data_IF_226480016163
#
_entry.id   IF_226480016163
#
_cell.length_a   1.000
_cell.length_b   1.000
_cell.length_c   1.000
_cell.angle_alpha   90.00
_cell.angle_beta   90.00
_cell.angle_gamma   90.00
#
_symmetry.space_group_name_H-M   'P 1'
#
loop_
_entity.id
_entity.type
_entity.pdbx_description
1 polymer ?
#
# COMPACT_ATOMS: atom_id res chain seq x y z
N UNK A 1 4.45 -7.64 8.83
CA UNK A 1 3.47 -6.74 8.94
C UNK A 1 1.88 -7.16 9.90
N UNK A 2 1.75 -6.62 10.68
CA UNK A 2 0.22 -6.98 11.12
C UNK A 2 -0.01 -5.81 11.57
N UNK A 3 -1.55 -5.58 11.57
CA UNK A 3 -2.52 -4.94 11.79
C UNK A 3 -3.76 -5.25 13.05
N UNK A 4 -3.67 -4.89 14.40
CA UNK A 4 -4.58 -5.22 15.04
C UNK A 4 -5.27 -4.51 15.72
N UNK A 5 -6.81 -4.63 15.38
CA UNK A 5 -7.50 -2.86 15.72
C UNK A 5 -6.97 -1.16 15.20
N UNK A 6 -6.93 -2.04 14.10
CA UNK A 6 -6.22 -0.84 13.64
C UNK A 6 -5.03 0.32 13.96
N UNK A 7 -4.09 -0.55 14.92
CA UNK A 7 -2.57 -0.58 15.48
C UNK A 7 -1.53 -1.60 14.46
N UNK A 8 -0.57 -0.84 13.92
CA UNK A 8 0.45 -1.78 13.03
C UNK A 8 1.18 -2.14 13.91
N UNK A 9 2.03 -3.18 13.47
CA UNK A 9 2.74 -4.31 14.12
C UNK A 9 3.61 -4.29 12.81
N UNK A 10 5.32 -3.96 13.31
CA UNK A 10 6.53 -4.96 12.21
C UNK A 10 7.45 -5.53 13.32
N UNK A 11 7.69 -6.70 12.60
CA UNK A 11 7.69 -8.27 13.64
C UNK A 11 7.65 -8.33 15.09
N UNK A 12 6.24 -8.50 14.95
CA UNK A 12 5.65 -8.46 16.51
C UNK A 12 5.42 -7.58 17.26
N UNK A 13 6.33 -5.91 17.15
CA UNK A 13 6.61 -4.78 17.88
C UNK A 13 6.04 -3.65 16.98
N UNK A 14 5.10 -2.67 18.21
CA UNK A 14 4.04 -2.22 17.84
C UNK A 14 5.03 -1.11 16.93
N UNK A 15 4.52 -0.20 16.01
CA UNK A 15 4.99 0.84 15.49
C UNK A 15 4.55 2.11 15.70
N UNK A 16 5.34 2.81 15.95
CA UNK A 16 5.07 3.85 16.63
C UNK A 16 4.10 5.06 16.29
N UNK A 17 3.03 5.31 16.18
CA UNK A 17 2.01 6.42 15.87
C UNK A 17 2.00 7.76 15.17
N UNK A 18 1.99 8.02 13.89
CA UNK A 18 2.28 9.03 13.65
C UNK A 18 1.42 10.45 14.34
N UNK A 19 2.25 11.38 14.28
CA UNK A 19 1.63 12.56 15.18
C UNK A 19 0.38 12.94 14.76
N UNK A 20 0.27 12.99 13.47
CA UNK A 20 -0.85 13.27 12.75
C UNK A 20 -1.66 12.16 11.80
N UNK A 21 -1.63 11.29 12.59
CA UNK A 21 -2.72 9.92 12.24
C UNK A 21 -3.70 10.32 12.50
N UNK A 22 -4.78 9.94 11.41
CA UNK A 22 -6.23 9.96 11.32
C UNK A 22 -6.85 8.84 11.02
N UNK A 23 -7.97 8.95 11.85
CA UNK A 23 -9.12 7.77 11.94
C UNK A 23 -10.74 8.61 11.92
N UNK A 24 -10.91 8.18 10.64
CA UNK A 24 -12.84 9.25 10.71
C UNK A 24 -13.45 7.93 11.18
N UNK A 25 -13.59 6.69 11.69
CA UNK A 25 -14.50 6.34 12.68
C UNK A 25 -13.61 5.49 13.37
N UNK A 26 -14.36 5.58 14.89
CA UNK A 26 -13.84 4.94 16.28
C UNK A 26 -14.01 3.38 15.97
N UNK A 27 -15.12 3.09 15.49
CA UNK A 27 -15.47 1.75 15.02
C UNK A 27 -14.77 0.71 14.74
N UNK A 28 -14.56 -0.15 15.27
CA UNK A 28 -12.87 -0.87 14.58
C UNK A 28 -14.34 -2.34 13.62
N UNK A 29 -14.21 -3.00 12.55
CA UNK A 29 -14.48 -4.31 12.05
C UNK A 29 -13.81 -5.16 12.50
N UNK A 30 -15.04 -6.08 13.15
CA UNK A 30 -14.40 -7.38 13.39
C UNK A 30 -13.21 -8.04 13.03
N UNK A 31 -12.73 -9.08 13.65
CA UNK A 31 -12.07 -9.88 13.37
C UNK A 31 -12.88 -10.53 12.23
N UNK A 32 -12.27 -11.06 11.28
CA UNK A 32 -12.64 -12.20 10.14
C UNK A 32 -13.91 -11.53 9.56
N UNK A 33 -14.24 -10.53 9.65
CA UNK A 33 -14.96 -9.73 8.37
C UNK A 33 -14.19 -9.69 7.18
N UNK A 34 -14.42 -10.10 6.17
CA UNK A 34 -13.44 -9.96 5.18
C UNK A 34 -14.22 -8.83 4.24
N UNK A 35 -13.04 -8.27 3.77
CA UNK A 35 -12.75 -7.21 2.65
C UNK A 35 -12.28 -7.78 1.76
N UNK A 36 -13.37 -7.65 0.69
CA UNK A 36 -12.54 -8.09 -0.79
C UNK A 36 -11.68 -7.69 -1.86
N UNK A 37 -12.14 -6.30 -1.36
CA UNK A 37 -10.71 -5.18 -1.83
C UNK A 37 -9.39 -5.40 -1.03
N UNK A 38 -9.25 -6.34 0.12
CA UNK A 38 -7.89 -6.37 0.63
C UNK A 38 -7.24 -7.28 -0.03
N UNK A 39 -5.81 -6.90 -0.32
CA UNK A 39 -4.74 -7.40 -0.92
C UNK A 39 -4.27 -8.32 0.53
N UNK A 40 -3.69 -9.54 0.58
CA UNK A 40 -3.98 -10.76 -0.62
C UNK A 40 -5.52 -10.88 -0.34
N UNK A 41 -6.36 -11.27 -1.97
CA UNK A 41 -7.46 -11.86 -1.88
C UNK A 41 -7.28 -12.66 -1.30
N UNK A 42 -6.84 -13.62 -1.00
CA UNK A 42 -6.76 -15.48 -0.27
C UNK A 42 -7.08 -15.30 0.92
N UNK A 43 -6.82 -13.95 1.85
CA UNK A 43 -7.32 -14.42 2.86
C UNK A 43 -8.30 -13.53 3.43
N UNK A 44 -9.31 -13.79 4.73
CA UNK A 44 -10.45 -13.27 5.34
C UNK A 44 -10.13 -11.74 6.21
N UNK A 45 -8.92 -10.86 5.81
CA UNK A 45 -8.72 -10.12 6.63
C UNK A 45 -9.51 -8.96 5.99
N UNK A 46 -9.41 -7.66 6.94
CA UNK A 46 -9.86 -6.41 6.75
C UNK A 46 -8.73 -5.10 7.32
N UNK A 47 -9.25 -3.86 6.94
CA UNK A 47 -8.29 -2.80 6.87
C UNK A 47 -7.91 -2.76 8.48
N UNK A 48 -8.52 -3.24 9.28
CA UNK A 48 -8.57 -2.50 10.88
C UNK A 48 -8.05 -4.05 11.28
N UNK A 49 -8.13 -5.36 10.85
CA UNK A 49 -7.30 -6.56 11.15
C UNK A 49 -6.72 -7.11 10.23
N UNK A 50 -5.81 -7.27 10.24
CA UNK A 50 -4.65 -7.54 8.81
C UNK A 50 -3.40 -8.17 9.18
N UNK A 51 -2.80 -9.40 8.52
CA UNK A 51 -1.87 -10.36 8.55
C UNK A 51 -2.00 -11.18 9.64
N UNK A 52 -0.82 -11.63 10.30
CA UNK A 52 0.14 -11.48 9.73
C UNK A 52 0.79 -12.00 8.55
N UNK A 53 1.37 -10.49 7.61
CA UNK A 53 1.91 -10.92 6.22
C UNK A 53 3.20 -10.74 6.00
N UNK A 54 4.17 -11.19 5.64
CA UNK A 54 5.28 -11.23 5.41
C UNK A 54 6.06 -10.63 4.09
N UNK A 55 6.50 -9.80 4.26
CA UNK A 55 6.83 -8.35 2.86
C UNK A 55 8.13 -9.07 1.76
N UNK A 56 7.75 -9.70 0.58
CA UNK A 56 9.32 -10.36 0.23
C UNK A 56 10.08 -9.74 -0.13
N UNK A 57 11.51 -10.56 -0.29
CA UNK A 57 12.83 -9.38 -0.60
C UNK A 57 12.95 -10.10 -2.28
N UNK A 58 14.31 -9.45 -2.32
CA UNK A 58 14.88 -9.90 -3.44
C UNK A 58 15.22 -11.33 -3.34
N UNK A 59 15.18 -12.02 -4.56
CA UNK A 59 15.65 -13.63 -4.45
C UNK A 59 14.74 -14.55 -3.83
N UNK A 60 14.02 -13.90 -3.77
CA UNK A 60 13.16 -15.13 -2.52
C UNK A 60 11.84 -15.65 -3.85
N UNK A 61 11.99 -16.93 -3.82
CA UNK A 61 11.28 -18.21 -4.83
C UNK A 61 9.83 -17.93 -4.41
N UNK A 62 8.82 -17.92 -5.24
CA UNK A 62 7.29 -17.84 -5.12
C UNK A 62 7.29 -19.09 -5.74
N UNK A 63 6.47 -20.29 -5.31
CA UNK A 63 5.53 -21.21 -6.41
C UNK A 63 4.55 -20.50 -6.19
N UNK A 64 3.99 -20.63 -7.89
CA UNK A 64 2.97 -20.53 -8.56
C UNK A 64 1.61 -21.11 -8.59
N UNK A 65 0.73 -21.04 -8.28
CA UNK A 65 -0.35 -21.88 -8.66
C UNK A 65 -1.75 -21.12 -8.48
N UNK A 66 -2.76 -21.86 -9.14
CA UNK A 66 -4.03 -20.89 -9.42
C UNK A 66 -4.68 -20.75 -8.36
N UNK A 67 -3.95 -20.73 -7.11
CA UNK A 67 -4.78 -20.24 -6.17
C UNK A 67 -3.77 -19.12 -5.32
N UNK A 68 -2.90 -18.96 -5.60
CA UNK A 68 -2.48 -17.74 -5.47
C UNK A 68 -1.71 -16.60 -5.74
N UNK A 69 -2.00 -17.28 -7.66
CA UNK A 69 -1.39 -15.94 -8.53
C UNK A 69 -2.18 -14.94 -8.60
N UNK A 70 -3.19 -14.92 -7.98
CA UNK A 70 -3.80 -13.63 -8.30
C UNK A 70 -3.24 -12.36 -7.14
N UNK A 71 -2.39 -13.08 -6.08
CA UNK A 71 -1.84 -11.92 -5.17
C UNK A 71 -0.31 -11.86 -5.78
N UNK A 72 0.24 -12.55 -6.46
CA UNK A 72 1.29 -12.34 -6.95
C UNK A 72 1.44 -11.59 -8.55
N UNK A 73 0.52 -11.84 -9.29
CA UNK A 73 0.34 -11.11 -10.34
C UNK A 73 0.95 -9.61 -10.47
N UNK A 74 0.00 -9.06 -9.78
CA UNK A 74 0.29 -7.62 -9.08
C UNK A 74 1.67 -7.63 -9.23
N UNK A 75 2.43 -7.40 -8.22
CA UNK A 75 4.06 -7.78 -8.11
C UNK A 75 4.79 -8.26 -9.47
N UNK A 76 4.33 -9.19 -10.05
CA UNK A 76 5.13 -9.63 -11.46
C UNK A 76 4.97 -8.67 -12.17
N UNK A 77 3.68 -8.38 -12.62
CA UNK A 77 3.77 -7.33 -13.84
C UNK A 77 4.27 -6.29 -13.20
N UNK A 78 4.09 -5.16 -11.99
CA UNK A 78 5.31 -4.06 -11.23
C UNK A 78 6.42 -4.31 -12.22
N UNK A 79 6.94 -5.34 -11.36
CA UNK A 79 9.01 -5.60 -12.11
C UNK A 79 9.03 -5.48 -13.59
N UNK A 80 7.82 -5.59 -14.52
CA UNK A 80 7.95 -5.86 -16.32
C UNK A 80 7.60 -4.59 -16.37
N UNK A 81 7.30 -3.97 -15.73
CA UNK A 81 6.21 -2.43 -16.03
C UNK A 81 5.16 -2.56 -16.95
N UNK A 82 4.75 -4.00 -16.57
CA UNK A 82 3.52 -4.41 -18.08
C UNK A 82 2.95 -5.21 -17.59
N UNK A 83 1.94 -5.91 -17.91
CA UNK A 83 0.91 -7.03 -17.81
C UNK A 83 1.64 -8.24 -18.42
N UNK A 84 2.47 -9.27 -17.61
CA UNK A 84 2.95 -10.51 -18.25
C UNK A 84 2.55 -11.71 -17.67
N UNK A 85 1.61 -11.59 -16.81
CA UNK A 85 0.96 -13.07 -16.08
C UNK A 85 -0.14 -13.06 -16.91
N UNK A 86 -0.18 -14.24 -17.50
CA UNK A 86 -1.85 -14.62 -18.27
C UNK A 86 -2.18 -15.92 -17.57
N UNK A 87 -3.42 -16.25 -17.50
CA UNK A 87 -3.43 -17.67 -17.00
C UNK A 87 -4.60 -18.37 -18.46
N UNK A 88 -3.82 -19.53 -18.80
CA UNK A 88 -4.33 -19.97 -20.36
C UNK A 88 -4.57 -21.57 -19.98
N UNK A 89 -5.88 -22.11 -20.15
CA UNK A 89 -5.84 -23.60 -20.44
C UNK A 89 -5.21 -23.98 -19.00
N UNK A 90 -5.35 -23.33 -17.77
CA UNK A 90 -5.23 -23.97 -16.54
C UNK A 90 -3.60 -23.82 -15.92
N UNK A 91 -2.36 -23.10 -17.44
CA UNK A 91 -1.20 -23.09 -17.02
C UNK A 91 -1.27 -21.90 -16.57
N UNK A 92 -0.09 -21.03 -15.79
CA UNK A 92 0.15 -19.97 -15.55
C UNK A 92 1.69 -19.72 -16.37
N UNK A 93 1.30 -18.66 -17.13
CA UNK A 93 2.46 -17.94 -18.33
C UNK A 93 3.13 -16.53 -17.37
N UNK A 94 4.52 -16.69 -17.67
CA UNK A 94 4.56 -14.97 -17.26
C UNK A 94 5.63 -15.09 -18.72
N UNK A 95 5.18 -13.53 -19.22
CA UNK A 95 5.69 -13.20 -20.53
C UNK A 95 5.63 -14.59 -21.80
N UNK A 96 4.85 -15.25 -22.12
CA UNK A 96 4.47 -15.93 -22.76
C UNK A 96 5.04 -17.85 -22.34
N UNK A 97 5.86 -17.79 -21.56
CA UNK A 97 6.20 -19.00 -21.12
C UNK A 97 5.67 -19.60 -20.04
N UNK A 98 5.56 -20.82 -20.22
CA UNK A 98 4.50 -21.35 -18.83
C UNK A 98 6.29 -21.79 -17.96
N UNK A 99 5.16 -21.35 -16.39
CA UNK A 99 5.85 -20.91 -15.26
C UNK A 99 5.73 -21.59 -14.00
N UNK A 100 6.04 -22.33 -13.12
CA UNK A 100 5.12 -23.06 -12.12
C UNK A 100 5.80 -22.22 -10.63
N UNK A 101 7.21 -21.10 -11.33
CA UNK A 101 7.80 -20.31 -9.79
C UNK A 101 8.04 -19.02 -10.59
N UNK A 102 8.56 -18.10 -9.83
CA UNK A 102 9.18 -16.96 -9.88
C UNK A 102 10.28 -16.55 -8.96
N UNK A 103 11.02 -15.49 -9.67
CA UNK A 103 12.08 -15.15 -8.26
C UNK A 103 11.95 -13.96 -8.33
N UNK A 104 11.38 -13.20 -7.17
CA UNK A 104 11.68 -11.67 -7.19
C UNK A 104 13.00 -11.23 -7.25
N UNK A 105 12.71 -10.05 -8.15
CA UNK A 105 14.13 -9.41 -8.73
C UNK A 105 14.64 -8.26 -8.36
N UNK A 106 13.35 -7.82 -7.06
CA UNK A 106 13.51 -6.59 -6.34
C UNK A 106 13.20 -6.88 -4.81
N UNK A 107 13.73 -5.70 -4.25
CA UNK A 107 13.04 -5.29 -2.23
C UNK A 107 11.60 -4.68 -2.24
N UNK A 108 10.96 -5.39 -1.62
CA UNK A 108 9.71 -4.71 -1.38
C UNK A 108 9.32 -3.74 -0.39
N UNK A 109 8.22 -3.03 -0.59
CA UNK A 109 8.06 -1.77 0.57
C UNK A 109 6.58 -1.84 0.91
N UNK A 110 5.72 -2.27 1.74
CA UNK A 110 4.29 -2.05 2.94
C UNK A 110 4.33 -0.66 3.22
N UNK A 111 3.36 0.22 2.82
CA UNK A 111 2.97 1.52 3.07
C UNK A 111 1.29 1.61 3.23
N UNK A 112 1.52 2.31 4.71
CA UNK A 112 0.11 2.58 5.17
C UNK A 112 -0.38 4.15 4.84
N UNK A 113 -0.85 4.62 4.62
CA UNK A 113 -1.30 6.23 4.82
C UNK A 113 -1.66 7.08 6.04
N UNK A 114 -1.33 7.63 6.46
CA UNK A 114 -1.97 8.64 7.95
C UNK A 114 -3.31 8.63 8.18
N UNK A 115 -3.79 8.48 7.16
CA UNK A 115 -5.40 8.76 6.76
C UNK A 115 -6.33 7.49 6.65
N UNK A 116 -5.94 6.80 7.75
CA UNK A 116 -6.17 5.28 8.12
C UNK A 116 -7.26 4.55 7.45
N UNK A 117 -8.91 5.40 7.66
CA UNK A 117 -9.97 4.85 7.03
C UNK A 117 -9.91 5.75 5.79
N UNK A 118 -8.84 6.09 5.29
CA UNK A 118 -9.70 6.78 3.58
C UNK A 118 -7.98 7.16 2.86
N UNK A 119 -7.35 5.71 2.90
CA UNK A 119 -6.01 5.46 2.49
C UNK A 119 -6.21 4.25 1.51
N UNK A 120 -6.33 4.77 0.36
CA UNK A 120 -5.99 3.36 -0.48
C UNK A 120 -4.36 3.39 -0.49
N UNK A 121 -4.23 2.18 0.24
CA UNK A 121 -2.45 1.67 0.37
C UNK A 121 -2.23 0.34 0.29
N UNK A 122 -0.89 -0.31 0.44
CA UNK A 122 -0.53 -1.30 0.35
C UNK A 122 -1.65 -2.60 1.08
N UNK A 123 -2.47 -2.09 2.24
CA UNK A 123 -3.48 -2.76 2.29
C UNK A 123 -4.57 -3.21 1.23
N UNK A 124 -4.71 -2.55 0.07
CA UNK A 124 -5.54 -3.04 -1.07
C UNK A 124 -5.02 -3.25 -2.42
N UNK A 125 -3.91 -2.67 -2.56
CA UNK A 125 -2.81 -3.15 -3.57
C UNK A 125 -1.66 -3.45 -3.86
N UNK A 126 -1.31 -4.06 -2.36
CA UNK A 126 -0.03 -5.12 -2.51
C UNK A 126 1.47 -4.05 -2.12
N UNK A 127 1.83 -4.59 -2.59
CA UNK A 127 3.79 -4.14 -2.61
C UNK A 127 4.24 -3.09 -3.14
N UNK A 128 5.19 -2.59 -2.83
CA UNK A 128 5.59 -1.48 -3.38
C UNK A 128 6.88 -1.90 -3.99
N UNK A 129 7.84 -1.81 -5.45
CA UNK A 129 9.00 -2.22 -5.79
C UNK A 129 9.57 -1.17 -5.43
N UNK A 130 10.84 -1.51 -4.81
CA UNK A 130 12.00 -0.50 -4.41
C UNK A 130 12.39 0.50 -5.32
N UNK A 131 11.96 0.35 -6.72
CA UNK A 131 12.70 0.85 -7.52
C UNK A 131 11.82 2.11 -8.39
N UNK A 132 10.07 1.81 -7.77
CA UNK A 132 8.82 2.73 -8.16
C UNK A 132 9.23 4.14 -6.80
N UNK A 133 10.03 3.81 -5.67
CA UNK A 133 10.03 4.49 -4.78
C UNK A 133 11.56 5.49 -5.26
N UNK A 134 11.06 6.65 -5.45
CA UNK A 134 11.79 8.10 -5.86
C UNK A 134 12.45 8.78 -4.80
N UNK A 135 12.00 8.83 -3.68
CA UNK A 135 12.52 9.41 -1.93
C UNK A 135 12.18 9.94 -1.31
N UNK A 136 12.26 10.66 -0.34
CA UNK A 136 11.50 10.39 0.87
C UNK A 136 11.15 12.42 0.88
N UNK A 137 9.81 12.04 1.03
CA UNK A 137 9.54 14.05 1.31
C UNK A 137 10.19 14.56 2.86
N UNK A 138 11.14 15.89 2.66
CA UNK A 138 11.68 16.36 3.47
C UNK A 138 10.90 17.55 4.35
N UNK A 139 10.16 18.50 3.18
CA UNK A 139 9.35 19.59 3.54
C UNK A 139 8.07 19.76 3.57
N UNK A 140 7.08 20.32 4.17
CA UNK A 140 6.32 20.89 3.34
C UNK A 140 6.77 22.29 3.01
N UNK A 141 6.59 22.38 1.55
CA UNK A 141 7.03 23.67 0.73
C UNK A 141 6.30 24.94 0.80
N UNK A 142 4.50 24.54 0.22
CA UNK A 142 3.59 25.18 0.16
C UNK A 142 1.99 24.61 0.74
N UNK A 143 1.32 25.20 1.01
CA UNK A 143 -0.01 24.93 1.81
C UNK A 143 -0.94 25.90 1.76
N UNK A 144 -2.34 26.03 1.04
CA UNK A 144 -3.51 26.31 1.64
C UNK A 144 -4.77 25.64 1.38
N UNK A 145 -5.87 26.42 0.99
CA UNK A 145 -6.74 25.69 0.94
C UNK A 145 -7.31 24.72 -0.49
N UNK A 146 -7.27 23.65 -0.74
CA UNK A 146 -7.50 23.25 -1.84
C UNK A 146 -8.54 23.21 -2.61
N UNK A 147 -9.82 23.40 -1.85
CA UNK A 147 -11.30 23.27 -1.78
C UNK A 147 -11.51 25.16 -2.98
N UNK A 148 -10.56 25.62 -2.28
CA UNK A 148 -10.85 27.39 -2.97
C UNK A 148 -10.50 27.29 -4.49
N UNK A 149 -11.44 27.39 -5.66
CA UNK A 149 -11.19 27.96 -6.56
C UNK A 149 -9.75 28.73 -7.11
N UNK A 150 -9.06 28.96 -8.50
CA UNK A 150 -8.19 29.55 -8.69
C UNK A 150 -8.62 30.72 -8.98
N UNK A 151 -10.34 31.04 -9.67
CA UNK A 151 -10.68 31.91 -9.90
C UNK A 151 -11.06 32.83 -8.82
N UNK A 152 -10.61 33.01 -7.75
CA UNK A 152 -10.66 33.74 -6.58
C UNK A 152 -9.54 33.59 -5.73
N UNK A 153 -8.37 34.71 -6.59
CA UNK A 153 -7.14 34.47 -5.74
C UNK A 153 -6.97 35.38 -4.40
N UNK A 154 -7.37 36.35 -4.37
CA UNK A 154 -7.84 37.23 -2.94
C UNK A 154 -7.87 35.64 -1.65
N UNK A 155 -9.17 35.06 -1.77
CA UNK A 155 -9.25 34.01 -1.04
C UNK A 155 -8.54 32.38 -0.99
N UNK A 156 -7.88 32.63 -2.12
CA UNK A 156 -7.10 31.58 -2.23
C UNK A 156 -5.69 31.94 -1.33
N UNK A 157 -5.08 33.09 -1.50
CA UNK A 157 -4.02 33.46 -0.78
C UNK A 157 -4.27 33.91 0.36
N UNK A 158 -5.45 34.29 0.95
CA UNK A 158 -6.01 34.24 2.37
C UNK A 158 -5.97 32.76 3.41
N UNK A 159 -5.97 31.94 2.30
CA UNK A 159 -6.39 30.73 2.94
C UNK A 159 -4.74 30.01 3.33
N UNK A 160 -3.55 31.10 3.07
CA UNK A 160 -2.24 30.27 3.39
C UNK A 160 -1.74 29.82 4.88
N UNK A 161 -1.65 28.70 4.88
CA UNK A 161 -1.34 27.95 6.19
C UNK A 161 0.22 28.06 6.44
N UNK A 162 0.55 29.44 6.99
CA UNK A 162 1.87 29.74 6.96
C UNK A 162 2.91 28.92 8.12
N UNK A 163 2.08 28.46 9.39
CA UNK A 163 2.61 27.28 10.10
C UNK A 163 2.87 26.52 9.91
N UNK A 164 2.92 25.71 8.62
CA UNK A 164 3.47 24.43 7.91
C UNK A 164 4.28 24.58 6.86
N UNK A 165 4.33 26.15 6.36
CA UNK A 165 5.69 26.04 5.43
C UNK A 165 6.72 25.67 6.05
N UNK A 166 7.90 24.88 4.95
CA UNK A 166 9.26 24.81 5.81
C UNK A 166 9.17 23.99 7.28
N UNK A 167 8.47 23.21 7.35
CA UNK A 167 8.09 22.36 8.43
C UNK A 167 8.61 21.34 8.06
N UNK A 168 9.44 20.48 8.68
CA UNK A 168 9.94 18.92 8.29
C UNK A 168 9.12 17.95 8.61
N UNK A 169 8.75 16.93 7.23
CA UNK A 169 8.06 15.76 8.03
C UNK A 169 8.53 14.91 8.23
N UNK A 170 7.95 14.59 9.37
CA UNK A 170 8.70 13.23 10.64
C UNK A 170 7.75 12.24 10.66
#
# INVERSE_FOLDING_TARGET
>A
IEIKNKVVFVNSKRSPIPANVLYQTIQIKNEGMKNNRIFPQSQKWNEDNYGPLVIPKKGDKIILTKGNINDWKTIIDREFDREVVTIEDGNILINGEKSNEYILKQDYYFMVGDNRDDSYDSRFWGFVPRENIVGTPIIIFWSWDSNIPFTKPFELFSSVRVNRIMKLVE
#
